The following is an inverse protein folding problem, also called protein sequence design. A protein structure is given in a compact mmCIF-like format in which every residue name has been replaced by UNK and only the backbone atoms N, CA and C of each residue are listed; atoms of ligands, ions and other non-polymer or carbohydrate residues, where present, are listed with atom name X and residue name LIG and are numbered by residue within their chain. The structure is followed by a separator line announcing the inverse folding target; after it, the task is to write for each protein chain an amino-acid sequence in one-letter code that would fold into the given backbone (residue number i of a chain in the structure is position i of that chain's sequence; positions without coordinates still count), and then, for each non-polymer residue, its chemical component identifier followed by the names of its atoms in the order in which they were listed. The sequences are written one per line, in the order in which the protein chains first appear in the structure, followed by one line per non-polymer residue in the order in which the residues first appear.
data_IF_741495064622
#
_entry.id   IF_741495064622
#
_cell.length_a   1.000
_cell.length_b   1.000
_cell.length_c   1.000
_cell.angle_alpha   90.00
_cell.angle_beta   90.00
_cell.angle_gamma   90.00
#
_symmetry.space_group_name_H-M   'P 1'
#
loop_
_entity.id
_entity.type
_entity.pdbx_description
1 polymer ?
#
# COMPACT_ATOMS: atom_id res chain seq x y z
N UNK A 1 -11.00 -11.85 0.74
CA UNK A 1 -11.16 -10.72 1.01
C UNK A 1 -10.05 -10.27 0.25
N UNK A 2 -9.85 -9.33 -0.25
CA UNK A 2 -9.45 -8.50 -1.57
C UNK A 2 -8.34 -7.95 -0.84
N UNK A 3 -7.24 -8.58 -1.67
CA UNK A 3 -6.03 -7.06 -0.87
C UNK A 3 -5.37 -6.18 -1.89
N UNK A 4 -4.83 -5.20 -1.44
CA UNK A 4 -3.91 -4.49 -2.03
C UNK A 4 -2.57 -3.85 -1.86
N UNK A 5 -1.68 -4.74 -2.43
CA UNK A 5 -0.58 -4.45 -2.28
C UNK A 5 0.14 -2.98 -2.63
N UNK A 6 1.03 -2.49 -1.70
CA UNK A 6 1.90 -1.26 -2.30
C UNK A 6 2.47 -0.59 -1.95
N UNK A 7 3.44 0.15 -2.55
CA UNK A 7 4.74 0.60 -2.17
C UNK A 7 4.68 1.68 -1.05
N UNK A 8 5.71 1.64 0.08
CA UNK A 8 5.92 2.07 1.24
C UNK A 8 5.50 3.45 1.13
N UNK A 9 5.78 4.41 -0.15
CA UNK A 9 5.39 5.73 -0.13
C UNK A 9 4.15 6.23 0.02
N UNK A 10 2.71 4.73 -0.36
CA UNK A 10 1.76 5.30 -0.16
C UNK A 10 1.46 4.89 1.20
N UNK A 11 2.10 4.62 2.54
CA UNK A 11 1.80 4.97 3.43
C UNK A 11 1.05 5.95 4.02
N UNK A 12 -0.30 5.63 4.01
CA UNK A 12 -1.63 7.16 4.26
C UNK A 12 -2.48 6.87 4.79
N UNK A 13 -3.17 7.05 6.42
CA UNK A 13 -3.84 6.77 6.96
C UNK A 13 -5.19 6.57 6.11
N UNK A 14 -5.44 8.12 5.51
CA UNK A 14 -7.23 8.01 4.61
C UNK A 14 -6.91 6.78 3.88
N UNK A 15 -5.59 6.55 3.19
CA UNK A 15 -5.82 5.77 2.39
C UNK A 15 -6.29 4.31 2.70
N UNK A 16 -5.48 3.62 4.14
CA UNK A 16 -5.75 3.00 4.49
C UNK A 16 -7.56 2.25 5.28
N UNK A 17 -8.05 3.39 5.41
CA UNK A 17 -9.62 4.08 6.20
C UNK A 17 -10.51 3.63 5.31
N UNK A 18 -10.26 4.20 3.94
CA UNK A 18 -10.89 4.34 2.38
C UNK A 18 -10.89 3.04 1.76
N UNK A 19 -9.78 2.32 2.19
CA UNK A 19 -9.53 0.81 1.55
C UNK A 19 -10.20 0.08 2.84
N UNK A 20 -9.76 0.03 3.90
CA UNK A 20 -11.28 -1.00 5.13
C UNK A 20 -12.54 -0.23 5.13
N UNK A 21 -13.03 0.91 4.30
CA UNK A 21 -14.30 1.47 4.07
C UNK A 21 -15.06 -0.12 2.75
N UNK A 22 -14.09 0.07 2.35
CA UNK A 22 -14.65 -1.06 1.15
C UNK A 22 -14.37 -2.68 1.04
N UNK A 23 -13.64 -2.32 2.29
CA UNK A 23 -13.40 -4.36 2.93
C UNK A 23 -12.39 -5.16 2.01
N UNK A 24 -11.09 -3.85 1.48
CA UNK A 24 -10.15 -4.64 0.66
C UNK A 24 -8.80 -4.20 2.13
N UNK A 25 -8.13 -5.24 2.27
CA UNK A 25 -6.94 -5.16 3.10
C UNK A 25 -5.92 -4.69 2.65
N UNK A 26 -5.52 -3.54 3.01
CA UNK A 26 -4.46 -2.88 2.66
C UNK A 26 -2.57 -3.94 3.21
N UNK A 27 -2.00 -3.81 1.89
CA UNK A 27 -0.64 -4.68 2.21
C UNK A 27 0.07 -3.48 1.74
N UNK A 28 0.40 -2.19 2.53
CA UNK A 28 1.49 -1.17 2.52
C UNK A 28 2.17 -1.40 4.31
N UNK A 29 3.28 -1.31 3.71
CA UNK A 29 4.39 -0.91 5.20
C UNK A 29 4.01 0.65 5.21
N UNK A 30 4.16 0.22 7.08
CA UNK A 30 4.12 1.39 7.60
C UNK A 30 5.53 2.10 7.70
N UNK A 31 5.24 3.63 7.53
CA UNK A 31 6.29 4.14 7.86
C UNK A 31 7.15 4.47 9.26
N UNK A 32 8.45 4.19 9.61
CA UNK A 32 8.93 3.76 10.63
C UNK A 32 9.14 5.32 11.51
N UNK A 33 7.93 5.10 11.95
CA UNK A 33 7.95 6.79 13.24
C UNK A 33 8.24 6.21 14.43
N UNK A 34 7.67 4.97 14.83
CA UNK A 34 7.58 4.16 16.43
C UNK A 34 7.53 2.94 16.15
N UNK A 35 8.20 1.87 17.40
CA UNK A 35 8.23 0.89 17.56
C UNK A 35 7.16 -0.13 17.36
N UNK A 36 6.20 0.15 17.73
CA UNK A 36 4.55 -0.49 17.22
C UNK A 36 4.56 -0.74 14.70
N UNK A 37 5.47 0.05 14.86
CA UNK A 37 5.32 0.14 12.92
C UNK A 37 6.68 -1.00 12.40
N UNK A 38 7.26 -0.95 13.23
CA UNK A 38 8.44 -2.51 13.02
C UNK A 38 7.27 -3.60 13.60
N UNK A 39 6.42 -3.82 14.55
CA UNK A 39 5.45 -5.19 14.72
C UNK A 39 4.76 -5.11 13.48
N UNK A 40 3.51 -3.92 13.06
CA UNK A 40 3.16 -4.04 11.79
C UNK A 40 3.85 -4.65 10.57
N UNK A 41 5.00 -4.17 10.81
CA UNK A 41 5.88 -4.65 9.29
C UNK A 41 6.48 -5.90 9.16
N UNK A 42 6.59 -6.47 10.71
CA UNK A 42 7.03 -7.76 10.58
C UNK A 42 5.41 -8.71 10.40
N UNK A 43 3.94 -8.32 10.47
CA UNK A 43 3.54 -9.39 10.32
C UNK A 43 2.73 -9.12 9.03
N UNK A 44 3.35 -8.70 8.11
CA UNK A 44 2.82 -8.46 6.97
C UNK A 44 3.59 -9.84 6.10
N UNK A 45 2.93 -10.31 5.23
CA UNK A 45 3.23 -11.44 4.81
C UNK A 45 3.76 -11.05 3.38
N UNK A 46 5.13 -11.64 3.42
CA UNK A 46 6.47 -11.15 2.89
C UNK A 46 5.78 -11.85 0.94
N UNK A 47 5.36 -13.02 1.02
CA UNK A 47 4.93 -13.38 -0.60
C UNK A 47 4.22 -12.52 -1.10
N UNK A 48 2.63 -12.29 -0.40
CA UNK A 48 1.42 -11.34 -0.34
C UNK A 48 2.32 -10.27 -1.38
N UNK A 49 3.10 -9.04 -0.14
CA UNK A 49 4.21 -8.00 -0.09
C UNK A 49 4.54 -8.08 -1.55
N UNK A 50 5.34 -9.07 -2.01
CA UNK A 50 5.55 -9.47 -2.58
C UNK A 50 5.32 -8.60 -4.53
N UNK A 51 3.79 -9.22 -4.20
CA UNK A 51 3.21 -8.78 -5.48
C UNK A 51 2.68 -7.59 -5.57
N UNK A 52 3.25 -6.61 -5.18
CA UNK A 52 3.19 -5.14 -5.33
C UNK A 52 3.53 -4.29 -6.50
N UNK A 53 4.16 -5.29 -7.45
CA UNK A 53 4.42 -4.88 -8.94
C UNK A 53 3.36 -5.13 -9.87
N UNK A 54 2.02 -5.61 -9.47
CA UNK A 54 0.78 -5.31 -10.11
C UNK A 54 0.28 -4.01 -9.83
N UNK A 55 0.18 -3.58 -8.48
CA UNK A 55 -0.54 -2.44 -8.22
C UNK A 55 0.36 -1.06 -8.57
N UNK A 56 2.02 -1.72 -8.75
CA UNK A 56 2.93 -0.22 -9.27
C UNK A 56 2.91 0.11 -10.60
N UNK A 57 2.77 -1.24 -11.66
CA UNK A 57 2.32 -1.29 -12.98
C UNK A 57 0.95 -0.45 -13.21
N UNK A 58 -0.49 -0.09 -12.58
CA UNK A 58 -1.26 0.31 -12.63
C UNK A 58 -0.79 1.42 -12.10
N UNK A 59 -0.57 2.44 -11.18
CA UNK A 59 -0.22 3.54 -10.85
C UNK A 59 0.67 3.92 -11.68
N UNK A 60 1.71 3.01 -12.22
CA UNK A 60 2.62 3.47 -13.37
C UNK A 60 2.06 4.39 -14.78
N UNK A 61 0.96 3.72 -14.75
CA UNK A 61 0.53 3.67 -16.31
C UNK A 61 -0.33 4.94 -15.98
N UNK A 62 -1.88 4.68 -14.97
CA UNK A 62 -2.19 6.39 -14.51
C UNK A 62 -1.38 7.98 -14.53
N UNK A 63 0.04 7.39 -13.91
CA UNK A 63 0.92 9.08 -13.55
C UNK A 63 1.43 8.84 -14.93
N UNK A 64 1.37 8.00 -16.61
CA UNK A 64 1.92 8.37 -17.91
C UNK A 64 0.16 9.19 -18.25
N UNK A 65 -0.58 8.26 -18.19
CA UNK A 65 -1.70 9.02 -18.94
C UNK A 65 -2.15 10.52 -18.75
N UNK A 66 -2.31 10.99 -16.96
CA UNK A 66 -2.56 11.72 -16.66
C UNK A 66 -1.41 13.10 -15.68
N UNK A 67 -0.25 12.68 -15.83
CA UNK A 67 0.92 13.42 -15.55
C UNK A 67 1.06 13.06 -14.23
N UNK A 68 1.97 13.34 -13.47
CA UNK A 68 2.12 13.49 -12.00
C UNK A 68 0.84 14.51 -10.83
N UNK A 69 0.47 13.74 -9.84
CA UNK A 69 -0.21 14.48 -8.99
C UNK A 69 0.27 15.89 -8.23
N UNK A 70 0.26 17.16 -8.42
CA UNK A 70 1.01 18.16 -7.87
C UNK A 70 0.69 18.60 -6.75
#
# INVERSE_FOLDING_TARGET
IESLAGDKGYDDQSLRDALGSEGVRPLLRHRLFAAYDHAHNARLDSELYGQRWMAETAFSAIKRRFGPAV
#
